data_IF_861365393503
#
_entry.id   IF_861365393503
#
_cell.length_a   1.000
_cell.length_b   1.000
_cell.length_c   1.000
_cell.angle_alpha   90.00
_cell.angle_beta   90.00
_cell.angle_gamma   90.00
#
_symmetry.space_group_name_H-M   'P 1'
#
loop_
_entity.id
_entity.type
_entity.pdbx_description
1 polymer ?
#
# COMPACT_ATOMS: atom_id res chain seq x y z
N UNK A 1 17.91 -1.69 -7.93
CA UNK A 1 16.90 -1.11 -8.22
C UNK A 1 17.08 0.46 -7.43
N UNK A 2 16.95 1.31 -8.00
CA UNK A 2 17.12 2.80 -7.40
C UNK A 2 16.08 2.64 -6.71
N UNK A 3 15.87 3.55 -5.34
CA UNK A 3 15.03 4.30 -5.06
C UNK A 3 14.16 5.29 -5.49
N UNK A 4 12.87 4.77 -5.36
CA UNK A 4 11.95 6.14 -6.11
C UNK A 4 11.17 6.60 -4.86
N UNK A 5 11.29 8.04 -4.92
CA UNK A 5 10.14 9.00 -4.30
C UNK A 5 9.38 9.99 -4.36
N UNK A 6 8.20 9.64 -4.58
CA UNK A 6 7.11 10.90 -5.21
C UNK A 6 6.35 11.06 -4.10
N UNK A 7 6.23 12.45 -3.79
CA UNK A 7 6.30 13.58 -2.94
C UNK A 7 4.97 14.39 -3.05
N UNK A 8 3.93 14.65 -2.72
CA UNK A 8 2.74 16.08 -2.95
C UNK A 8 2.58 16.42 -1.99
N UNK A 9 2.60 17.44 -1.74
CA UNK A 9 1.84 18.22 -0.33
C UNK A 9 1.06 19.61 -0.85
N UNK A 10 0.08 19.37 -0.30
CA UNK A 10 -1.30 20.18 -0.92
C UNK A 10 -2.36 20.80 -0.18
N UNK A 11 -3.06 22.11 0.17
CA UNK A 11 -3.89 21.98 0.97
C UNK A 11 -5.32 21.22 -0.20
N UNK A 12 -5.94 20.75 0.99
CA UNK A 12 -7.44 20.10 0.35
C UNK A 12 -9.02 20.42 1.03
N UNK A 13 -9.70 20.15 0.43
CA UNK A 13 -10.94 20.41 0.91
C UNK A 13 -11.06 18.88 1.92
N UNK A 14 -11.78 19.08 3.36
CA UNK A 14 -11.97 17.53 3.82
C UNK A 14 -13.05 16.42 2.67
N UNK A 15 -13.54 17.30 1.81
CA UNK A 15 -14.46 16.58 0.66
C UNK A 15 -13.29 15.70 -0.43
N UNK A 16 -12.54 16.65 -0.62
CA UNK A 16 -11.69 16.30 -1.82
C UNK A 16 -10.51 15.41 -1.30
N UNK A 17 -9.66 15.37 0.31
CA UNK A 17 -8.90 14.37 0.64
C UNK A 17 -10.05 12.94 1.22
N UNK A 18 -11.42 13.41 1.16
CA UNK A 18 -12.34 11.75 1.48
C UNK A 18 -12.47 11.10 0.09
N UNK A 19 -12.36 11.95 -0.73
CA UNK A 19 -12.53 11.50 -2.36
C UNK A 19 -11.40 10.59 -2.87
N UNK A 20 -10.06 11.32 -2.39
CA UNK A 20 -9.21 10.57 -2.61
C UNK A 20 -8.47 9.74 -2.08
N UNK A 21 -9.34 9.10 -0.98
CA UNK A 21 -8.66 8.04 -0.07
C UNK A 21 -9.78 7.20 -0.32
N UNK A 22 -10.61 7.03 -0.59
CA UNK A 22 -11.94 6.60 -1.25
C UNK A 22 -11.51 5.91 -2.18
N UNK A 23 -10.66 6.79 -3.12
CA UNK A 23 -10.52 6.05 -4.71
C UNK A 23 -9.33 5.38 -4.63
N UNK A 24 -8.33 5.88 -3.33
CA UNK A 24 -7.22 4.23 -3.23
C UNK A 24 -7.46 3.08 -2.54
N UNK A 25 -8.74 3.60 -1.48
CA UNK A 25 -9.26 2.34 -1.05
C UNK A 25 -9.82 1.41 -1.49
N UNK A 26 -10.53 2.13 -2.80
CA UNK A 26 -11.30 1.47 -3.59
C UNK A 26 -10.20 0.41 -4.65
N UNK A 27 -8.95 0.77 -4.93
CA UNK A 27 -7.96 0.11 -5.95
C UNK A 27 -7.07 -0.82 -5.11
N UNK A 28 -6.80 -0.59 -3.88
CA UNK A 28 -6.57 -1.88 -2.64
C UNK A 28 -7.29 -2.59 -2.37
N UNK A 29 -8.49 -2.34 -2.53
CA UNK A 29 -9.64 -3.88 -2.48
C UNK A 29 -9.20 -4.84 -4.13
N UNK A 30 -8.68 -4.42 -4.88
CA UNK A 30 -8.69 -5.13 -6.01
C UNK A 30 -7.32 -6.69 -6.24
N UNK A 31 -7.28 -6.67 -7.02
CA UNK A 31 -6.39 -7.97 -7.59
C UNK A 31 -4.62 -7.94 -7.10
N UNK A 32 -4.28 -6.35 -6.02
CA UNK A 32 -3.02 -6.27 -5.93
C UNK A 32 -2.56 -4.92 -7.03
N UNK A 33 -2.81 -4.54 -7.91
CA UNK A 33 -2.89 -3.63 -9.02
C UNK A 33 -3.30 -2.38 -8.86
N UNK A 34 -3.11 -1.11 -8.43
CA UNK A 34 -3.46 -0.30 -7.16
C UNK A 34 -2.99 0.61 -7.89
N UNK A 35 -4.07 1.63 -8.86
CA UNK A 35 -3.61 2.82 -9.49
C UNK A 35 -4.44 3.86 -9.29
N UNK A 36 -3.47 5.16 -8.31
CA UNK A 36 -4.11 6.34 -8.04
C UNK A 36 -3.48 7.51 -8.69
N UNK A 37 -4.32 8.67 -8.37
CA UNK A 37 -3.85 10.10 -9.04
C UNK A 37 -3.01 10.47 -7.68
N UNK A 38 -2.27 11.22 -8.39
CA UNK A 38 -1.04 11.85 -7.39
C UNK A 38 -0.26 12.94 -7.97
N UNK A 39 -0.94 14.31 -7.46
CA UNK A 39 -0.79 15.59 -8.34
C UNK A 39 -1.70 15.59 -9.94
N UNK A 40 -0.72 15.64 -10.79
CA UNK A 40 -1.14 16.06 -12.30
C UNK A 40 -0.76 14.19 -13.15
N UNK A 41 -0.30 12.84 -11.73
CA UNK A 41 0.42 12.03 -12.24
C UNK A 41 -0.58 11.16 -12.23
N UNK A 42 -0.64 9.68 -11.91
CA UNK A 42 -0.77 8.26 -11.88
C UNK A 42 0.20 7.36 -11.45
N UNK A 43 0.25 7.44 -10.15
CA UNK A 43 1.02 6.40 -9.49
C UNK A 43 0.13 4.84 -9.45
N UNK A 44 1.23 4.05 -10.36
CA UNK A 44 0.58 2.39 -10.41
C UNK A 44 1.20 1.61 -9.54
N UNK A 45 1.04 0.48 -8.85
CA UNK A 45 1.98 -0.28 -7.72
C UNK A 45 1.39 -1.23 -7.73
N UNK A 46 2.54 -2.71 -7.66
CA UNK A 46 1.65 -3.91 -7.21
C UNK A 46 2.12 -3.85 -5.59
N UNK A 47 0.78 -3.99 -4.86
CA UNK A 47 0.46 -4.44 -3.22
C UNK A 47 0.64 -5.26 -3.14
N UNK A 48 1.29 -6.11 -2.29
CA UNK A 48 0.91 -7.33 -1.59
C UNK A 48 0.00 -7.66 -1.02
N UNK A 49 -0.64 -8.82 -0.95
CA UNK A 49 -2.07 -8.72 -0.31
C UNK A 49 -1.53 -8.86 1.15
N UNK A 50 -0.69 -9.24 1.52
CA UNK A 50 -0.09 -9.10 3.10
C UNK A 50 0.55 -7.49 3.28
N UNK A 51 0.01 -6.58 3.63
CA UNK A 51 0.35 -5.39 4.04
C UNK A 51 0.46 -5.14 5.31
N UNK A 52 1.47 -4.13 5.97
CA UNK A 52 1.35 -4.15 7.50
C UNK A 52 1.03 -2.77 7.69
N UNK A 53 0.19 -2.05 8.27
CA UNK A 53 -0.50 -0.84 8.21
C UNK A 53 -0.11 -0.20 9.58
N UNK A 54 0.40 1.04 9.36
CA UNK A 54 0.29 1.88 10.74
C UNK A 54 -0.41 3.00 10.36
N UNK A 55 -1.10 3.50 11.45
CA UNK A 55 -1.79 4.92 11.33
C UNK A 55 -1.62 5.66 12.87
N UNK A 56 -1.25 6.88 12.69
CA UNK A 56 -0.96 7.53 14.00
C UNK A 56 -1.21 8.77 13.92
N UNK A 57 -2.25 9.51 15.16
CA UNK A 57 -2.86 10.70 15.40
C UNK A 57 -2.66 11.56 16.43
N UNK A 58 -1.84 12.58 15.42
CA UNK A 58 -1.17 13.76 16.82
C UNK A 58 -2.00 14.85 16.59
N UNK A 59 -1.98 15.62 18.24
CA UNK A 59 -3.16 16.52 18.40
C UNK A 59 -1.98 17.67 19.39
N UNK A 60 -1.15 18.88 18.33
CA UNK A 60 0.42 19.64 18.37
C UNK A 60 -1.21 21.50 18.87
N UNK A 61 -0.87 21.70 19.59
CA UNK A 61 -1.94 23.00 19.85
C UNK A 61 -2.91 23.45 19.19
N UNK A 62 -3.20 24.13 17.58
CA UNK A 62 -4.47 24.24 17.05
C UNK A 62 -4.08 23.01 15.89
N UNK A 63 -3.51 22.14 15.85
CA UNK A 63 -3.30 21.56 14.41
C UNK A 63 -3.58 20.05 15.06
N UNK A 64 -4.07 19.11 14.03
CA UNK A 64 -4.04 18.07 14.06
C UNK A 64 -3.95 16.86 12.69
N UNK A 65 -3.13 16.57 13.42
CA UNK A 65 -2.67 14.93 12.16
C UNK A 65 -3.04 13.89 11.76
N UNK A 66 -3.14 13.73 10.97
CA UNK A 66 -3.44 11.89 10.78
C UNK A 66 -2.53 11.47 9.73
N UNK A 67 -1.81 10.48 10.03
CA UNK A 67 -0.61 9.79 9.19
C UNK A 67 -1.12 8.33 9.36
N UNK A 68 -1.18 8.10 7.88
CA UNK A 68 -1.22 6.68 7.61
C UNK A 68 -0.21 6.19 6.71
N UNK A 69 0.42 5.34 7.00
CA UNK A 69 1.64 4.12 6.26
C UNK A 69 1.02 3.07 6.06
N UNK A 70 1.57 2.22 4.82
CA UNK A 70 1.23 1.22 4.14
C UNK A 70 2.78 0.47 3.63
N UNK A 71 3.28 -0.34 4.52
CA UNK A 71 4.67 -1.38 4.17
C UNK A 71 4.26 -2.62 3.49
N UNK A 72 4.75 -2.75 2.74
CA UNK A 72 4.91 -4.05 1.82
C UNK A 72 6.49 -4.61 1.27
N UNK A 73 6.63 -6.36 1.13
CA UNK A 73 7.75 -6.22 0.45
C UNK A 73 7.44 -6.92 -1.19
N UNK A 74 8.35 -6.47 -2.07
CA UNK A 74 8.14 -7.06 -3.35
C UNK A 74 9.05 -8.04 -3.70
N UNK A 75 9.47 -9.22 -2.36
CA UNK A 75 10.49 -9.76 -2.43
C UNK A 75 9.53 -11.09 -3.00
N UNK A 76 9.73 -12.07 -3.80
CA UNK A 76 9.45 -12.81 -4.21
C UNK A 76 9.87 -13.96 -3.30
N UNK A 77 8.35 -14.40 -2.61
CA UNK A 77 8.58 -15.62 -2.00
C UNK A 77 9.34 -17.07 -2.33
N UNK A 78 10.28 -17.66 -2.31
CA UNK A 78 10.77 -18.47 -2.70
C UNK A 78 9.97 -19.70 -2.79
N UNK A 79 9.94 -20.57 -3.51
CA UNK A 79 8.95 -21.71 -4.14
C UNK A 79 9.21 -22.70 -2.44
N UNK A 80 8.08 -22.66 -1.70
CA UNK A 80 8.31 -23.64 -0.58
C UNK A 80 8.39 -25.13 -1.46
N UNK A 81 9.84 -25.73 -0.74
CA UNK A 81 10.22 -26.77 -1.43
C UNK A 81 9.30 -27.75 -0.70
N UNK A 82 8.24 -28.33 -1.54
CA UNK A 82 7.14 -29.70 -1.54
C UNK A 82 7.99 -30.65 -1.34
N UNK A 83 8.16 -31.28 0.34
CA UNK A 83 8.70 -32.44 0.56
C UNK A 83 8.59 -33.33 -0.37
N UNK A 84 9.32 -34.07 -0.97
CA UNK A 84 9.04 -35.19 -1.55
C UNK A 84 9.95 -36.02 -0.58
N UNK A 85 8.35 -36.75 0.01
CA UNK A 85 8.10 -37.92 1.04
C UNK A 85 7.83 -39.32 -0.59
N UNK A 86 8.87 -39.87 -0.78
CA UNK A 86 8.70 -41.04 -1.85
C UNK A 86 8.54 -41.84 -0.73
N UNK A 87 7.44 -42.80 -0.65
CA UNK A 87 7.40 -44.01 -0.33
C UNK A 87 6.79 -45.01 -1.36
N UNK A 88 7.57 -45.03 -2.99
CA UNK A 88 7.33 -46.56 -3.36
C UNK A 88 7.22 -47.43 -2.19
N UNK A 89 6.35 -48.57 -2.02
CA UNK A 89 6.67 -49.99 -1.51
C UNK A 89 5.41 -50.86 -0.85
N UNK A 90 5.46 -51.73 -1.80
CA UNK A 90 4.69 -53.10 -1.80
C UNK A 90 3.15 -53.19 -1.75
#
# INVERSE_FOLDING_TARGET
MSDVKIEHKVGMTRTEAAKWLADVAKELSGDGTVAFRLAESTVELKVSENVRFEAEVEVDGDRVELELELSWSNARKPPTSAAKNGSAGA
#
